data_IF_368778714258
#
_entry.id   IF_368778714258
#
_cell.length_a   1.000
_cell.length_b   1.000
_cell.length_c   1.000
_cell.angle_alpha   90.00
_cell.angle_beta   90.00
_cell.angle_gamma   90.00
#
_symmetry.space_group_name_H-M   'P 1'
#
loop_
_entity.id
_entity.type
_entity.pdbx_description
1 polymer ?
#
# COMPACT_ATOMS: atom_id res chain seq x y z
N UNK A 1 8.16 16.54 21.38
CA UNK A 1 6.74 16.80 20.98
C UNK A 1 5.90 15.88 21.89
N UNK A 2 4.96 17.04 22.62
CA UNK A 2 4.32 16.35 23.90
C UNK A 2 3.07 15.63 23.22
N UNK A 3 2.10 14.65 24.15
CA UNK A 3 1.02 14.22 23.77
C UNK A 3 -0.53 14.78 24.03
N UNK A 4 -1.08 14.89 22.85
CA UNK A 4 -2.26 15.86 23.48
C UNK A 4 -3.10 15.14 24.16
N UNK A 5 -4.58 15.48 24.84
CA UNK A 5 -5.67 15.04 25.77
C UNK A 5 -5.97 13.57 24.79
N UNK A 6 -5.98 13.57 23.81
CA UNK A 6 -6.79 12.36 23.21
C UNK A 6 -5.78 11.37 23.41
N UNK A 7 -4.31 11.61 23.02
CA UNK A 7 -3.46 10.92 22.88
C UNK A 7 -3.09 10.03 24.40
N UNK A 8 -2.79 11.03 25.57
CA UNK A 8 -2.66 10.55 26.72
C UNK A 8 -3.67 9.97 27.23
N UNK A 9 -4.86 9.73 27.00
CA UNK A 9 -6.26 8.88 27.54
C UNK A 9 -6.06 7.70 26.32
N UNK A 10 -5.71 7.64 25.58
CA UNK A 10 -5.52 7.12 24.36
C UNK A 10 -3.98 5.69 24.97
N UNK A 11 -3.44 6.56 25.40
CA UNK A 11 -1.89 6.00 26.08
C UNK A 11 -2.21 5.00 27.51
N UNK A 12 -2.99 5.80 27.89
CA UNK A 12 -3.67 5.13 29.53
C UNK A 12 -4.53 4.12 29.12
N UNK A 13 -5.68 4.20 28.41
CA UNK A 13 -6.16 2.68 27.95
C UNK A 13 -5.47 1.32 27.25
N UNK A 14 -4.16 1.84 26.56
CA UNK A 14 -3.79 0.61 25.93
C UNK A 14 -2.83 0.22 26.87
N UNK A 15 -2.10 1.20 27.51
CA UNK A 15 -1.26 0.52 29.13
C UNK A 15 -1.96 -0.52 29.66
N UNK A 16 -3.38 0.57 30.16
CA UNK A 16 -4.30 -0.50 30.79
C UNK A 16 -4.69 -2.03 30.29
N UNK A 17 -4.75 -2.18 29.28
CA UNK A 17 -5.45 -3.41 28.42
C UNK A 17 -4.46 -4.08 28.49
N UNK A 18 -3.06 -3.68 28.11
CA UNK A 18 -1.53 -4.88 28.06
C UNK A 18 -1.59 -4.89 29.61
N UNK A 19 -1.86 -4.32 30.93
CA UNK A 19 -1.68 -4.93 32.24
C UNK A 19 -2.65 -5.92 32.23
N UNK A 20 -3.55 -5.69 31.75
CA UNK A 20 -4.99 -6.53 32.37
C UNK A 20 -4.91 -7.61 31.07
N UNK A 21 -4.37 -7.91 30.91
CA UNK A 21 -3.61 -9.18 29.56
C UNK A 21 -4.87 -9.22 28.99
N UNK A 22 -5.71 -7.82 28.19
CA UNK A 22 -6.40 -8.23 27.19
C UNK A 22 -5.57 -8.80 25.81
N UNK A 23 -6.04 -9.38 24.85
CA UNK A 23 -5.84 -10.14 23.70
C UNK A 23 -4.94 -8.93 22.89
N UNK A 24 -5.69 -8.11 22.50
CA UNK A 24 -6.03 -6.83 21.92
C UNK A 24 -6.17 -5.42 22.27
N UNK A 25 -5.58 -3.90 21.98
CA UNK A 25 -6.26 -3.42 22.03
C UNK A 25 -6.00 -2.40 20.04
N UNK A 26 -7.50 -1.74 19.82
CA UNK A 26 -7.55 -0.91 18.68
C UNK A 26 -7.70 0.50 18.92
N UNK A 27 -6.67 1.43 18.21
CA UNK A 27 -6.53 2.69 18.06
C UNK A 27 -6.66 2.82 16.75
N UNK A 28 -7.92 3.65 16.59
CA UNK A 28 -8.43 4.27 15.42
C UNK A 28 -8.14 5.45 15.29
N UNK A 29 -8.26 6.49 13.97
CA UNK A 29 -7.72 7.73 13.67
C UNK A 29 -8.13 8.10 12.12
N UNK A 30 -8.33 9.52 11.92
CA UNK A 30 -7.85 9.59 10.74
C UNK A 30 -6.39 9.74 10.48
N UNK A 31 -5.96 10.04 9.32
CA UNK A 31 -4.27 10.33 9.02
C UNK A 31 -3.93 11.80 9.51
N UNK A 32 -2.53 11.65 9.82
CA UNK A 32 -2.14 12.93 10.77
C UNK A 32 -2.77 12.90 12.13
N UNK A 33 -3.69 11.86 12.65
CA UNK A 33 -3.43 12.19 14.02
C UNK A 33 -2.56 11.78 14.89
N UNK A 34 -1.68 11.00 14.49
CA UNK A 34 -0.39 10.41 15.25
C UNK A 34 -0.84 9.43 15.99
N UNK A 35 -1.02 8.50 15.41
CA UNK A 35 -1.63 6.84 16.04
C UNK A 35 -0.15 6.26 16.16
N UNK A 36 0.50 6.57 15.26
CA UNK A 36 1.97 5.69 15.55
C UNK A 36 2.84 6.42 16.20
N UNK A 37 2.57 8.08 16.25
CA UNK A 37 3.81 8.41 17.11
C UNK A 37 2.77 8.25 18.70
N UNK A 38 1.32 7.88 19.20
CA UNK A 38 1.19 7.79 20.52
C UNK A 38 1.66 5.82 20.49
N UNK A 39 1.50 5.18 19.89
CA UNK A 39 2.14 4.21 20.20
C UNK A 39 3.80 3.88 20.41
N UNK A 40 4.78 5.06 20.14
CA UNK A 40 6.21 4.59 20.75
C UNK A 40 6.02 5.10 22.34
N UNK A 41 5.03 6.66 22.47
CA UNK A 41 4.97 6.12 23.81
C UNK A 41 4.29 5.20 24.72
N UNK A 42 3.21 4.57 24.16
CA UNK A 42 2.80 2.83 24.64
C UNK A 42 4.05 2.11 24.89
N UNK A 43 4.83 2.26 24.16
CA UNK A 43 5.88 1.24 24.13
C UNK A 43 6.94 1.43 25.31
N UNK A 44 7.33 2.81 25.25
CA UNK A 44 7.93 3.07 26.69
C UNK A 44 7.80 3.26 27.53
N UNK A 45 6.00 3.21 27.84
CA UNK A 45 5.43 3.44 28.80
C UNK A 45 5.35 1.96 29.86
N UNK A 46 5.18 0.94 28.89
CA UNK A 46 5.36 -0.44 28.81
C UNK A 46 7.30 -0.77 29.51
N UNK A 47 7.54 -0.26 29.18
CA UNK A 47 9.42 -0.51 29.34
C UNK A 47 9.78 -1.69 28.49
N UNK A 48 8.79 -2.03 26.69
CA UNK A 48 9.64 -2.43 26.38
C UNK A 48 10.30 -2.24 25.35
N UNK A 49 11.68 -2.67 25.15
CA UNK A 49 12.36 -2.94 23.63
C UNK A 49 11.62 -2.97 22.42
N UNK A 50 11.68 -1.55 21.90
CA UNK A 50 11.14 -1.54 20.37
C UNK A 50 11.96 -2.32 19.48
N UNK A 51 13.17 -2.94 19.70
CA UNK A 51 13.67 -3.73 18.51
C UNK A 51 13.23 -5.15 18.74
N UNK A 52 13.55 -5.68 20.22
CA UNK A 52 13.29 -7.03 20.95
C UNK A 52 11.94 -7.34 20.93
N UNK A 53 11.32 -6.47 21.76
CA UNK A 53 10.41 -6.82 22.73
C UNK A 53 9.24 -6.68 21.40
N UNK A 54 9.10 -5.87 20.42
CA UNK A 54 7.99 -5.81 19.49
C UNK A 54 8.19 -5.74 18.31
N UNK A 55 7.01 -6.73 17.39
CA UNK A 55 7.00 -7.00 16.11
C UNK A 55 6.39 -5.99 15.64
N UNK A 56 6.87 -5.46 14.52
CA UNK A 56 6.15 -4.32 14.03
C UNK A 56 5.79 -4.72 12.81
N UNK A 57 4.80 -4.83 12.21
CA UNK A 57 4.02 -5.33 10.70
C UNK A 57 2.41 -4.89 10.10
N UNK A 58 2.66 -4.67 8.44
CA UNK A 58 1.16 -4.54 8.47
C UNK A 58 1.15 -5.48 7.64
N UNK A 59 -0.33 -4.91 6.60
CA UNK A 59 -0.78 -6.35 5.64
C UNK A 59 -0.22 -6.28 4.35
N UNK A 60 0.22 -4.53 4.06
CA UNK A 60 1.00 -4.76 2.45
C UNK A 60 2.90 -4.58 2.93
N UNK A 61 3.59 -4.91 1.67
CA UNK A 61 4.80 -4.75 1.68
C UNK A 61 5.31 -3.31 1.41
N UNK A 62 4.22 -2.43 0.89
CA UNK A 62 4.52 -1.15 0.82
C UNK A 62 4.37 -0.40 2.51
N UNK A 63 3.39 -0.88 2.92
CA UNK A 63 3.05 -0.24 4.43
C UNK A 63 4.18 -0.26 5.36
N UNK A 64 4.62 -1.73 5.36
CA UNK A 64 5.78 -2.24 6.19
C UNK A 64 7.22 -1.57 5.43
N UNK A 65 7.25 -1.30 4.44
CA UNK A 65 8.59 -0.55 3.92
C UNK A 65 8.26 0.70 4.77
N UNK A 66 7.04 1.76 4.81
CA UNK A 66 6.75 2.75 5.65
C UNK A 66 7.02 3.38 6.82
N UNK A 67 7.04 1.20 7.58
CA UNK A 67 7.09 1.57 8.94
C UNK A 67 8.39 1.47 9.26
N UNK A 68 9.46 0.89 8.38
CA UNK A 68 10.98 0.59 8.12
C UNK A 68 11.38 1.96 8.10
N UNK A 69 10.86 2.52 6.90
CA UNK A 69 11.67 4.61 6.99
C UNK A 69 11.36 5.63 7.96
N UNK A 70 9.76 5.06 9.16
CA UNK A 70 9.95 5.67 10.10
C UNK A 70 10.48 5.30 11.23
N UNK A 71 11.94 4.57 11.29
CA UNK A 71 12.18 4.05 12.58
C UNK A 71 12.12 2.90 13.28
N UNK A 72 11.72 2.10 12.45
CA UNK A 72 11.22 0.48 12.76
C UNK A 72 11.85 -0.42 11.93
N UNK A 73 13.17 -0.41 11.88
CA UNK A 73 14.25 -1.14 10.81
C UNK A 73 13.17 -2.97 10.53
N UNK A 74 12.98 -3.56 11.56
CA UNK A 74 12.20 -4.88 11.70
C UNK A 74 10.70 -4.99 11.16
N UNK A 75 10.13 -4.02 10.82
CA UNK A 75 9.13 -4.16 10.24
C UNK A 75 8.83 -5.00 8.77
N UNK A 76 7.94 -5.71 9.08
CA UNK A 76 7.42 -6.75 7.80
C UNK A 76 6.45 -6.84 7.53
N UNK A 77 6.10 -7.38 6.84
CA UNK A 77 4.18 -7.91 6.24
C UNK A 77 4.01 -8.91 7.39
N UNK A 78 2.73 -8.84 7.68
CA UNK A 78 2.15 -9.88 8.42
C UNK A 78 1.83 -11.24 8.00
N UNK A 79 1.85 -11.10 6.84
CA UNK A 79 2.14 -12.85 6.13
C UNK A 79 3.56 -13.42 6.34
N UNK A 80 4.59 -12.59 6.43
CA UNK A 80 6.05 -12.84 6.62
C UNK A 80 5.91 -13.22 8.29
N UNK A 81 4.96 -12.41 9.25
CA UNK A 81 5.51 -12.36 10.81
C UNK A 81 4.37 -13.86 10.63
N UNK A 82 3.23 -14.12 10.27
CA UNK A 82 2.40 -14.99 10.82
C UNK A 82 2.69 -16.50 9.59
N UNK A 83 3.20 -16.31 8.94
CA UNK A 83 3.56 -17.69 7.91
C UNK A 83 4.57 -18.02 8.09
N UNK A 84 5.31 -19.21 7.66
CA UNK A 84 6.48 -20.39 7.26
C UNK A 84 5.89 -20.21 5.50
N UNK A 85 7.06 -19.59 5.04
CA UNK A 85 6.67 -19.92 3.18
C UNK A 85 7.95 -21.02 2.87
N UNK A 86 7.16 -21.94 1.96
CA UNK A 86 7.83 -22.82 1.43
C UNK A 86 7.84 -22.88 -0.11
N UNK A 87 8.97 -22.85 -0.50
CA UNK A 87 8.58 -23.45 -2.15
C UNK A 87 8.27 -24.49 -2.45
N UNK A 88 7.76 -25.16 -2.92
CA UNK A 88 7.06 -26.29 -3.60
C UNK A 88 8.30 -26.82 -4.82
N UNK A 89 7.89 -28.22 -4.63
CA UNK A 89 8.70 -28.29 -6.23
C UNK A 89 8.47 -27.95 -7.49
N UNK A 90 6.74 -27.35 -7.46
CA UNK A 90 6.36 -27.03 -8.50
C UNK A 90 5.99 -25.41 -8.63
N UNK A 91 7.35 -24.68 -7.52
CA UNK A 91 7.58 -23.64 -7.77
C UNK A 91 6.42 -22.15 -7.39
N UNK A 92 5.30 -23.04 -6.49
CA UNK A 92 4.41 -22.34 -5.63
C UNK A 92 4.91 -21.99 -4.66
N UNK A 93 4.59 -21.07 -3.81
CA UNK A 93 4.78 -21.03 -2.77
C UNK A 93 3.42 -21.61 -1.69
N UNK A 94 4.08 -22.93 -0.80
CA UNK A 94 3.20 -23.36 0.19
C UNK A 94 3.30 -22.20 1.24
N UNK A 95 2.05 -21.78 1.94
CA UNK A 95 2.08 -20.98 3.02
C UNK A 95 1.36 -21.59 3.90
N UNK A 96 2.27 -22.05 5.42
CA UNK A 96 1.86 -22.72 6.37
C UNK A 96 1.52 -21.86 7.46
N UNK A 97 0.94 -21.52 8.58
CA UNK A 97 1.20 -20.58 9.82
C UNK A 97 1.67 -21.39 10.66
N UNK A 98 2.77 -20.30 10.98
CA UNK A 98 3.73 -20.68 12.08
C UNK A 98 2.73 -20.95 13.17
N UNK A 99 2.75 -22.16 14.14
CA UNK A 99 3.28 -22.90 15.21
C UNK A 99 3.25 -21.26 16.66
N UNK A 100 4.57 -21.01 16.43
CA UNK A 100 5.11 -19.95 17.15
C UNK A 100 5.84 -19.20 16.13
N UNK A 101 6.10 -17.50 16.84
CA UNK A 101 6.91 -16.49 15.77
C UNK A 101 7.92 -16.68 15.98
N UNK A 102 8.59 -16.02 15.25
CA UNK A 102 10.48 -16.35 14.90
C UNK A 102 11.10 -16.01 16.53
N UNK A 103 10.75 -14.81 17.10
CA UNK A 103 11.09 -14.55 18.02
C UNK A 103 9.78 -14.44 19.64
N UNK A 104 10.65 -14.27 20.71
CA UNK A 104 9.89 -14.01 21.47
C UNK A 104 9.01 -12.55 22.31
N UNK A 105 8.14 -11.85 21.11
CA UNK A 105 7.82 -10.99 20.78
C UNK A 105 6.70 -11.24 22.11
N UNK A 106 6.74 -9.45 23.35
CA UNK A 106 5.93 -9.40 24.05
C UNK A 106 4.23 -8.45 23.75
N UNK A 107 4.97 -7.58 22.51
CA UNK A 107 3.91 -6.78 21.51
C UNK A 107 3.77 -7.08 20.25
N UNK A 108 2.65 -7.02 19.26
CA UNK A 108 2.60 -7.15 17.68
C UNK A 108 1.74 -5.75 18.23
N UNK A 109 2.46 -4.80 16.99
CA UNK A 109 1.90 -3.47 16.21
C UNK A 109 1.72 -3.55 14.69
N UNK A 110 0.44 -3.75 14.78
CA UNK A 110 0.12 -4.15 13.08
C UNK A 110 -0.46 -2.71 12.56
N UNK A 111 -0.28 -2.56 11.88
CA UNK A 111 -0.53 -0.96 11.16
C UNK A 111 -1.67 -1.04 9.95
N UNK A 112 -2.33 -0.27 9.53
CA UNK A 112 -2.83 -0.54 8.27
C UNK A 112 -4.26 -0.86 8.33
N UNK A 113 -4.84 -1.47 9.47
CA UNK A 113 -5.92 -3.10 10.30
C UNK A 113 -7.06 -2.79 8.77
N UNK A 114 -7.33 -1.56 8.79
CA UNK A 114 -8.05 -1.96 7.75
C UNK A 114 -8.28 -2.26 6.13
N UNK A 115 -7.17 -2.82 6.01
CA UNK A 115 -7.20 -3.59 4.53
C UNK A 115 -6.66 -5.17 5.35
N UNK A 116 -6.92 -5.85 6.43
CA UNK A 116 -6.26 -6.56 7.30
C UNK A 116 -7.81 -7.96 7.16
N UNK A 117 -7.56 -8.94 6.55
CA UNK A 117 -8.15 -9.52 6.40
C UNK A 117 -8.50 -10.42 7.57
N UNK A 118 -9.71 -10.71 8.12
CA UNK A 118 -10.21 -11.33 9.35
C UNK A 118 -9.74 -12.45 10.44
N UNK A 119 -9.54 -13.52 8.81
CA UNK A 119 -8.56 -14.70 8.92
C UNK A 119 -6.88 -14.45 9.56
N UNK A 120 -6.39 -13.12 9.27
CA UNK A 120 -5.10 -12.80 8.95
C UNK A 120 -5.00 -12.34 10.57
N UNK A 121 -5.87 -11.56 11.77
CA UNK A 121 -6.15 -10.97 12.45
C UNK A 121 -6.28 -11.96 13.72
N UNK A 122 -7.27 -13.15 13.22
CA UNK A 122 -7.73 -13.83 14.04
C UNK A 122 -6.26 -15.11 14.07
N UNK A 123 -5.73 -15.61 13.36
CA UNK A 123 -4.62 -16.06 13.03
C UNK A 123 -3.49 -15.21 13.86
N UNK A 124 -3.35 -14.23 13.44
CA UNK A 124 -2.70 -12.79 14.77
C UNK A 124 -2.63 -13.34 16.75
N UNK A 125 -3.62 -13.29 16.74
CA UNK A 125 -4.78 -13.31 17.88
C UNK A 125 -3.99 -15.02 18.16
N UNK A 126 -4.11 -15.99 17.91
CA UNK A 126 -3.88 -17.57 18.64
C UNK A 126 -2.31 -17.60 18.86
N UNK A 127 -1.29 -16.68 18.78
CA UNK A 127 0.14 -16.65 19.22
C UNK A 127 0.28 -15.65 20.92
N UNK A 128 -1.06 -15.84 21.19
CA UNK A 128 -1.43 -15.38 22.63
C UNK A 128 -0.59 -13.84 23.29
N UNK A 129 0.12 -13.22 21.80
CA UNK A 129 0.87 -12.03 22.46
C UNK A 129 -0.40 -10.61 21.95
N UNK A 130 -0.06 -9.77 23.13
CA UNK A 130 -0.46 -8.32 22.74
C UNK A 130 -0.94 -7.99 21.63
N UNK A 131 -1.93 -7.14 21.02
CA UNK A 131 -1.76 -6.94 19.72
C UNK A 131 -2.18 -5.46 19.71
N UNK A 132 -1.50 -4.67 19.32
CA UNK A 132 -2.07 -3.24 18.85
C UNK A 132 -2.56 -3.12 17.31
N UNK A 133 -3.84 -3.10 17.37
CA UNK A 133 -4.24 -2.66 15.95
C UNK A 133 -4.40 -0.89 15.37
N UNK A 134 -3.64 -0.46 14.32
CA UNK A 134 -3.81 0.69 14.25
C UNK A 134 -4.61 1.08 12.58
N UNK A 135 -5.27 1.66 12.31
CA UNK A 135 -6.75 1.73 11.30
C UNK A 135 -7.31 3.23 11.60
N UNK A 136 -7.69 3.19 10.24
CA UNK A 136 -8.81 4.24 9.74
C UNK A 136 -10.21 3.64 9.67
N UNK A 137 -11.49 3.68 10.04
CA UNK A 137 -12.34 3.61 9.93
C UNK A 137 -13.15 3.92 8.24
N UNK A 138 -12.26 4.90 7.89
CA UNK A 138 -13.23 5.49 6.76
C UNK A 138 -12.40 5.08 5.43
N UNK A 139 -11.39 4.35 6.01
CA UNK A 139 -10.57 3.97 4.61
C UNK A 139 -11.05 2.81 4.13
N UNK A 140 -10.80 2.40 2.92
CA UNK A 140 -11.49 1.10 2.00
C UNK A 140 -10.92 0.15 2.52
N UNK A 141 -12.20 -1.22 3.43
CA UNK A 141 -11.57 -2.19 3.63
C UNK A 141 -10.94 -3.27 2.52
N UNK A 142 -10.27 -4.42 3.02
CA UNK A 142 -9.79 -5.19 2.38
C UNK A 142 -10.55 -5.55 1.11
N UNK A 143 -9.93 -6.18 0.05
CA UNK A 143 -10.32 -6.54 -1.09
C UNK A 143 -10.52 -8.21 -0.71
N UNK A 144 -11.33 -9.10 -0.93
CA UNK A 144 -11.26 -10.46 -0.20
C UNK A 144 -12.21 -11.10 -0.80
N UNK A 145 -12.58 -12.47 -1.52
CA UNK A 145 -12.84 -12.86 -2.51
C UNK A 145 -14.46 -13.38 -1.38
N UNK A 146 -14.09 -13.80 0.17
CA UNK A 146 -15.31 -14.05 0.90
C UNK A 146 -15.66 -12.96 1.64
N UNK A 147 -17.07 -12.26 1.49
CA UNK A 147 -17.08 -10.85 2.06
C UNK A 147 -17.11 -11.61 3.49
N UNK A 148 -17.02 -12.87 4.16
CA UNK A 148 -16.79 -13.08 5.64
C UNK A 148 -16.02 -12.98 5.88
N UNK A 149 -15.24 -12.66 5.81
CA UNK A 149 -13.81 -12.68 5.77
C UNK A 149 -12.99 -10.88 5.82
N UNK A 150 -14.17 -10.28 6.02
CA UNK A 150 -13.91 -9.08 5.87
C UNK A 150 -14.28 -8.43 8.12
N UNK A 151 -13.20 -7.71 8.10
CA UNK A 151 -13.13 -7.74 9.68
C UNK A 151 -13.55 -6.12 10.09
N UNK A 152 -14.45 -6.22 11.45
CA UNK A 152 -14.79 -5.34 11.97
C UNK A 152 -14.50 -4.45 13.10
N UNK A 153 -13.10 -4.77 13.31
CA UNK A 153 -12.54 -3.96 14.41
C UNK A 153 -12.68 -2.75 14.77
N UNK A 154 -12.30 -2.09 13.33
CA UNK A 154 -12.74 -0.23 13.53
C UNK A 154 -14.32 0.19 13.59
N UNK A 155 -15.13 -0.48 13.56
CA UNK A 155 -16.35 -0.23 14.05
C UNK A 155 -16.25 0.41 15.31
N UNK A 156 -15.91 0.00 16.02
CA UNK A 156 -16.00 -0.45 17.73
C UNK A 156 -14.80 -0.11 18.51
N UNK A 157 -13.50 0.90 17.84
CA UNK A 157 -12.62 1.22 18.60
C UNK A 157 -12.29 1.32 19.64
N UNK A 158 -11.09 0.73 20.84
CA UNK A 158 -10.86 1.21 22.30
C UNK A 158 -10.74 2.29 22.16
N UNK A 159 -9.61 2.77 21.45
CA UNK A 159 -9.32 3.99 21.21
C UNK A 159 -9.55 5.06 19.92
N UNK A 160 -10.27 6.49 20.12
CA UNK A 160 -10.19 6.77 18.34
C UNK A 160 -9.62 8.69 19.14
N UNK A 161 -8.85 8.77 18.05
CA UNK A 161 -7.88 9.95 18.13
C UNK A 161 -8.47 10.46 16.45
N UNK A 162 -9.11 11.81 17.07
CA UNK A 162 -10.38 12.40 16.16
C UNK A 162 -9.25 14.07 15.92
N UNK A 163 -8.27 14.38 16.44
CA UNK A 163 -7.33 15.87 16.35
C UNK A 163 -6.35 16.00 15.20
N UNK A 164 -6.10 16.77 14.25
CA UNK A 164 -5.01 16.40 13.44
C UNK A 164 -4.17 17.14 13.81
N UNK A 165 -2.84 16.17 13.93
CA UNK A 165 -1.79 16.77 14.25
C UNK A 165 -0.65 17.35 13.41
N UNK A 166 -1.64 17.16 12.27
CA UNK A 166 -0.13 18.19 10.92
C UNK A 166 -0.59 19.72 10.87
N UNK A 167 1.11 20.70 11.11
CA UNK A 167 1.26 21.59 10.96
C UNK A 167 0.43 22.71 10.29
N UNK A 168 -0.46 22.00 9.42
CA UNK A 168 -1.70 23.07 8.67
C UNK A 168 -3.05 22.54 8.98
N UNK A 169 -2.93 23.19 9.99
CA UNK A 169 -4.33 23.97 10.13
C UNK A 169 -5.54 24.48 9.14
N UNK A 170 -4.50 24.79 8.09
CA UNK A 170 -5.01 25.37 6.75
C UNK A 170 -5.04 24.50 5.54
N UNK A 171 -4.87 23.10 5.42
CA UNK A 171 -4.64 22.29 4.16
C UNK A 171 -6.17 22.12 4.24
N UNK A 172 -6.47 22.48 2.81
CA UNK A 172 -7.30 22.35 1.48
C UNK A 172 -7.92 20.61 2.01
N UNK A 173 -6.86 20.02 1.86
CA UNK A 173 -6.26 18.56 1.69
C UNK A 173 -7.37 17.57 2.58
N UNK A 174 -7.14 18.34 3.87
CA UNK A 174 -7.56 17.53 5.36
C UNK A 174 -8.92 18.19 5.55
N UNK A 175 -9.13 19.66 4.55
CA UNK A 175 -10.49 19.65 5.37
C UNK A 175 -11.63 19.29 4.18
N UNK A 176 -11.12 18.66 2.89
CA UNK A 176 -11.95 18.26 1.86
C UNK A 176 -11.97 16.71 2.62
N UNK A 177 -10.86 16.25 2.78
CA UNK A 177 -11.01 14.83 3.74
C UNK A 177 -12.14 14.72 5.03
N UNK A 178 -12.21 15.83 5.45
CA UNK A 178 -12.79 15.54 7.09
C UNK A 178 -14.50 16.29 6.37
N UNK A 179 -14.72 16.83 5.30
CA UNK A 179 -16.46 16.88 5.06
C UNK A 179 -16.41 15.83 4.02
N UNK A 180 -15.59 15.11 3.34
CA UNK A 180 -16.39 13.63 2.37
C UNK A 180 -16.88 12.61 3.37
N UNK A 181 -15.40 12.49 4.65
CA UNK A 181 -15.73 11.70 5.82
C UNK A 181 -17.13 11.90 6.52
N UNK A 182 -17.80 12.99 6.77
CA UNK A 182 -18.88 13.16 7.05
C UNK A 182 -19.76 13.77 6.34
N UNK A 183 -19.94 13.15 4.59
CA UNK A 183 -20.83 12.60 3.79
C UNK A 183 -20.88 13.80 2.90
N UNK A 184 -20.23 14.82 3.31
CA UNK A 184 -20.55 15.93 1.94
C UNK A 184 -20.27 15.27 0.80
N UNK A 185 -21.23 15.73 -0.26
CA UNK A 185 -21.14 15.65 -1.46
C UNK A 185 -19.82 16.80 -2.41
N UNK A 186 -19.33 15.85 -3.32
CA UNK A 186 -18.12 16.74 -3.99
C UNK A 186 -18.60 17.72 -5.00
N UNK A 187 -18.28 18.97 -4.81
CA UNK A 187 -18.19 20.21 -5.43
C UNK A 187 -17.47 20.69 -6.30
N UNK A 188 -17.91 21.00 -7.50
CA UNK A 188 -16.33 21.69 -8.35
C UNK A 188 -16.19 23.24 -7.86
N UNK A 189 -14.82 23.33 -7.47
CA UNK A 189 -14.01 24.35 -6.81
C UNK A 189 -12.77 24.42 -7.58
N UNK A 190 -12.10 25.53 -7.46
CA UNK A 190 -10.55 25.87 -7.69
C UNK A 190 -10.30 26.68 -6.08
N UNK A 191 -9.44 25.67 -5.42
CA UNK A 191 -8.58 25.96 -4.72
C UNK A 191 -6.80 26.41 -5.09
N UNK A 192 -5.89 26.54 -3.64
CA UNK A 192 -4.98 26.55 -3.44
C UNK A 192 -4.36 25.52 -3.69
N UNK A 193 -4.59 24.63 -2.73
CA UNK A 193 -4.03 23.07 -2.90
C UNK A 193 -4.99 21.67 -3.20
N UNK A 194 -6.12 22.36 -3.47
CA UNK A 194 -7.34 21.31 -3.89
C UNK A 194 -8.08 22.12 -5.55
N UNK A 195 -8.36 20.97 -5.93
CA UNK A 195 -9.58 21.51 -6.84
C UNK A 195 -10.24 20.39 -7.48
N UNK A 196 -11.50 20.52 -7.73
CA UNK A 196 -12.30 19.30 -8.09
C UNK A 196 -12.95 20.23 -9.43
N UNK A 197 -12.54 19.58 -10.60
CA UNK A 197 -12.96 19.92 -11.54
C UNK A 197 -13.83 19.16 -12.75
N UNK A 198 -14.37 19.41 -14.01
CA UNK A 198 -14.64 18.58 -15.06
C UNK A 198 -13.82 17.96 -15.65
N UNK A 199 -14.12 16.86 -16.02
CA UNK A 199 -13.19 16.27 -16.64
C UNK A 199 -12.97 16.92 -18.31
N UNK A 200 -13.29 17.32 -18.76
CA UNK A 200 -13.40 18.17 -20.29
C UNK A 200 -12.19 19.56 -19.94
N UNK A 201 -11.81 19.47 -18.41
CA UNK A 201 -10.77 21.39 -17.85
C UNK A 201 -9.53 21.17 -17.33
N UNK A 202 -9.20 19.59 -17.77
CA UNK A 202 -8.03 19.16 -17.05
C UNK A 202 -7.40 18.80 -18.66
N UNK A 203 -6.15 19.55 -18.76
CA UNK A 203 -5.27 19.29 -19.79
C UNK A 203 -4.15 17.99 -19.36
N UNK A 204 -3.33 17.89 -20.27
CA UNK A 204 -2.08 16.53 -20.47
C UNK A 204 -1.34 17.27 -19.80
N UNK A 205 -1.11 18.30 -19.98
CA UNK A 205 -0.11 19.02 -19.20
C UNK A 205 0.29 18.86 -17.51
N UNK A 206 -1.28 19.13 -17.14
CA UNK A 206 -1.42 18.95 -15.69
C UNK A 206 -1.36 17.68 -15.49
N UNK A 207 -1.57 16.48 -15.97
CA UNK A 207 -2.15 14.97 -15.61
C UNK A 207 -0.63 14.38 -15.83
N UNK A 208 0.48 15.33 -16.60
CA UNK A 208 1.83 15.15 -16.56
C UNK A 208 2.54 15.00 -15.47
N UNK A 209 2.00 15.83 -15.00
CA UNK A 209 3.08 16.87 -13.79
C UNK A 209 2.95 15.81 -12.56
N UNK A 210 1.89 15.31 -12.22
CA UNK A 210 1.55 14.39 -11.30
C UNK A 210 2.35 13.44 -10.85
N UNK A 211 2.87 13.61 -9.55
CA UNK A 211 3.72 12.03 -9.21
C UNK A 211 2.70 11.03 -9.26
N UNK A 212 1.28 10.99 -9.13
CA UNK A 212 0.73 9.43 -9.33
C UNK A 212 -0.89 9.87 -10.18
N UNK A 213 -1.40 9.59 -10.02
CA UNK A 213 -2.78 9.66 -10.92
C UNK A 213 -3.34 8.42 -10.67
N UNK A 214 -4.23 8.55 -10.00
CA UNK A 214 -5.52 7.57 -9.34
C UNK A 214 -6.65 7.36 -9.76
N UNK A 215 -7.23 6.03 -9.90
CA UNK A 215 -8.68 5.43 -10.83
C UNK A 215 -9.04 4.44 -10.13
N UNK A 216 -10.40 4.23 -10.37
CA UNK A 216 -11.18 2.91 -9.73
C UNK A 216 -10.66 1.43 -10.11
N UNK A 217 -10.23 1.39 -11.35
CA UNK A 217 -10.56 0.07 -11.91
C UNK A 217 -9.38 -0.07 -13.04
N UNK A 218 -9.13 -1.36 -12.67
CA UNK A 218 -8.22 -1.93 -13.62
C UNK A 218 -8.28 -1.52 -15.72
N UNK A 219 -9.20 -1.44 -15.42
CA UNK A 219 -9.34 -1.13 -17.68
C UNK A 219 -8.71 0.64 -17.37
N UNK A 220 -9.43 1.46 -16.58
CA UNK A 220 -9.23 2.34 -16.55
C UNK A 220 -7.65 3.00 -16.38
N UNK A 221 -7.60 2.16 -15.53
CA UNK A 221 -5.80 1.80 -15.20
C UNK A 221 -5.10 1.69 -16.19
N UNK A 222 -5.41 0.57 -17.12
CA UNK A 222 -4.75 0.61 -18.73
C UNK A 222 -4.60 1.32 -19.62
N UNK A 223 -6.11 1.95 -19.61
CA UNK A 223 -6.42 3.14 -20.87
C UNK A 223 -5.83 4.01 -20.29
N UNK A 224 -5.47 4.56 -19.33
CA UNK A 224 -5.14 6.28 -19.15
C UNK A 224 -3.04 5.93 -19.04
N UNK A 225 -2.77 5.10 -18.50
CA UNK A 225 -1.36 4.26 -18.84
C UNK A 225 -0.88 4.38 -20.41
N UNK A 226 -1.38 3.57 -21.35
CA UNK A 226 -1.20 4.06 -22.32
C UNK A 226 -1.22 5.33 -22.73
N UNK A 227 -2.28 6.02 -22.71
CA UNK A 227 -2.32 7.46 -23.53
C UNK A 227 -1.35 8.40 -22.46
N UNK A 228 -1.08 8.02 -21.38
CA UNK A 228 -0.15 8.88 -20.66
C UNK A 228 1.55 8.79 -21.38
N UNK A 229 1.73 7.42 -21.52
CA UNK A 229 2.73 7.01 -22.25
C UNK A 229 2.82 7.88 -23.53
N UNK A 230 1.89 7.89 -24.37
CA UNK A 230 1.76 8.49 -25.81
C UNK A 230 2.12 10.23 -25.63
N UNK A 231 1.39 10.41 -24.56
CA UNK A 231 1.89 11.88 -24.00
C UNK A 231 2.88 12.72 -23.80
N UNK A 232 3.58 11.62 -23.32
CA UNK A 232 4.90 11.32 -22.82
C UNK A 232 5.78 11.39 -23.26
N UNK A 233 5.40 10.13 -24.21
CA UNK A 233 7.13 9.62 -24.97
C UNK A 233 6.27 10.03 -26.26
N UNK A 234 5.52 10.47 -26.93
CA UNK A 234 5.36 10.66 -28.03
C UNK A 234 4.42 9.51 -28.83
N UNK A 235 3.85 9.29 -30.22
CA UNK A 235 2.82 8.40 -30.54
C UNK A 235 3.46 7.24 -31.09
N UNK A 236 5.00 7.46 -31.02
CA UNK A 236 5.54 6.26 -31.67
C UNK A 236 6.32 5.36 -30.15
N UNK A 237 5.68 5.69 -29.50
CA UNK A 237 6.24 4.73 -28.16
C UNK A 237 5.57 3.37 -28.39
N UNK A 238 6.67 2.70 -28.26
CA UNK A 238 6.30 1.02 -28.23
C UNK A 238 5.33 0.79 -26.77
N UNK A 239 4.43 -0.71 -26.93
CA UNK A 239 3.73 -1.05 -26.41
C UNK A 239 4.63 -1.75 -24.53
N UNK A 240 6.00 -1.57 -25.22
CA UNK A 240 6.89 -2.42 -24.10
C UNK A 240 7.77 -0.93 -23.39
N UNK A 241 7.57 -1.49 -22.49
CA UNK A 241 8.56 -0.29 -21.48
C UNK A 241 9.78 -0.42 -22.14
N UNK A 242 10.45 0.77 -22.18
CA UNK A 242 11.62 2.16 -22.63
C UNK A 242 11.98 2.29 -21.00
N UNK A 243 13.08 2.57 -21.36
CA UNK A 243 14.11 3.30 -20.14
C UNK A 243 13.42 4.92 -19.64
N UNK A 244 13.07 4.62 -18.46
CA UNK A 244 12.24 5.73 -17.40
C UNK A 244 11.17 5.67 -17.39
N UNK A 245 10.19 4.73 -18.15
CA UNK A 245 9.13 4.52 -18.19
C UNK A 245 8.90 4.45 -16.51
N UNK A 246 7.76 4.77 -15.71
CA UNK A 246 7.25 4.52 -14.25
C UNK A 246 6.74 3.09 -14.18
N UNK A 247 7.04 2.06 -13.07
CA UNK A 247 6.51 0.53 -13.53
C UNK A 247 6.52 0.74 -11.64
N UNK A 248 5.39 -0.42 -11.84
CA UNK A 248 5.03 -0.71 -10.51
C UNK A 248 4.79 -2.46 -10.40
N UNK A 249 5.71 -2.62 -9.26
CA UNK A 249 5.23 -4.21 -8.69
C UNK A 249 3.83 -4.25 -8.18
N UNK A 250 3.92 -6.22 -8.96
CA UNK A 250 2.65 -6.37 -9.03
C UNK A 250 2.82 -8.09 -7.85
N UNK A 251 3.92 -8.02 -7.81
CA UNK A 251 3.70 -9.25 -6.63
C UNK A 251 5.46 -9.30 -5.82
N UNK A 252 5.33 -9.76 -4.79
CA UNK A 252 6.74 -9.73 -3.59
C UNK A 252 7.58 -10.99 -4.72
N UNK A 253 8.70 -10.55 -4.52
CA UNK A 253 9.74 -11.05 -4.85
C UNK A 253 11.09 -11.37 -4.08
N UNK A 254 11.11 -12.50 -2.90
CA UNK A 254 11.78 -12.18 -2.13
C UNK A 254 13.68 -13.03 -2.83
N UNK A 255 13.70 -13.33 -4.20
CA UNK A 255 14.62 -13.82 -4.48
C UNK A 255 15.12 -12.87 -4.74
N UNK A 256 14.70 -11.10 -4.66
CA UNK A 256 15.63 -10.30 -5.76
C UNK A 256 15.59 -9.04 -4.46
N UNK A 257 16.66 -8.60 -4.09
CA UNK A 257 17.13 -7.86 -3.35
C UNK A 257 17.82 -6.37 -4.00
N UNK A 258 17.59 -5.03 -3.24
CA UNK A 258 18.64 -4.15 -3.88
C UNK A 258 19.68 -4.31 -3.06
N UNK A 259 20.66 -2.95 -2.97
CA UNK A 259 22.03 -3.08 -2.59
C UNK A 259 21.91 -3.70 -0.49
N UNK A 260 20.74 -2.41 -0.10
CA UNK A 260 20.29 -2.50 1.20
C UNK A 260 19.85 -3.91 1.97
N UNK A 261 19.64 -5.29 0.97
CA UNK A 261 18.91 -6.00 1.70
C UNK A 261 17.56 -5.82 1.69
N UNK A 262 16.49 -5.53 0.80
CA UNK A 262 15.49 -5.16 0.92
C UNK A 262 14.62 -5.78 -0.54
N UNK A 263 13.84 -6.91 0.38
CA UNK A 263 13.09 -7.54 -0.99
C UNK A 263 12.48 -6.56 -1.95
N UNK A 264 12.14 -7.18 -3.00
CA UNK A 264 11.00 -6.15 -4.10
C UNK A 264 9.50 -6.94 -3.83
N UNK A 265 9.16 -5.66 -3.10
CA UNK A 265 7.29 -5.66 -2.71
C UNK A 265 6.33 -5.14 -3.96
N UNK A 266 5.29 -5.44 -3.92
CA UNK A 266 4.22 -5.38 -4.05
C UNK A 266 3.72 -4.25 -3.62
N UNK A 267 3.31 -3.40 -4.85
CA UNK A 267 2.75 -1.87 -4.92
C UNK A 267 4.56 -0.86 -4.72
N UNK A 268 5.80 -1.86 -4.99
CA UNK A 268 6.83 -0.58 -5.38
C UNK A 268 6.60 0.15 -6.61
N UNK A 269 6.84 1.37 -6.27
CA UNK A 269 7.15 2.23 -7.49
C UNK A 269 8.49 2.88 -7.86
N UNK A 270 8.54 2.64 -8.86
CA UNK A 270 10.50 3.25 -9.57
C UNK A 270 10.41 3.09 -10.95
N UNK A 271 11.55 3.47 -11.51
CA UNK A 271 11.75 3.36 -13.28
C UNK A 271 12.60 2.08 -13.76
N UNK A 272 12.11 1.68 -14.96
CA UNK A 272 13.30 0.64 -15.31
C UNK A 272 14.19 1.53 -16.30
N UNK A 273 15.21 0.61 -16.16
CA UNK A 273 16.64 1.19 -16.93
C UNK A 273 17.54 0.05 -16.86
N UNK A 274 18.69 -0.02 -18.19
CA UNK A 274 19.33 -0.77 -19.08
C UNK A 274 18.75 -2.53 -19.20
N UNK A 275 17.08 -2.01 -19.74
CA UNK A 275 17.08 -2.78 -20.71
C UNK A 275 17.09 -3.95 -21.43
N UNK A 276 17.50 -4.87 -21.78
CA UNK A 276 17.82 -6.43 -22.58
C UNK A 276 16.86 -6.95 -22.87
N UNK A 277 16.46 -6.73 -24.02
CA UNK A 277 15.46 -7.93 -24.60
C UNK A 277 16.11 -8.88 -25.31
N UNK A 278 16.11 -10.20 -24.49
CA UNK A 278 16.34 -11.78 -25.17
C UNK A 278 15.33 -12.67 -26.14
N UNK A 279 15.51 -12.66 -27.25
CA UNK A 279 14.86 -13.06 -28.54
C UNK A 279 15.64 -14.91 -27.75
N UNK A 280 14.74 -15.64 -27.06
CA UNK A 280 14.75 -17.08 -26.95
C UNK A 280 14.13 -18.17 -28.00
N UNK A 281 14.49 -18.94 -28.45
CA UNK A 281 14.13 -20.06 -29.79
C UNK A 281 13.04 -20.74 -29.27
N UNK A 282 12.70 -20.87 -27.61
CA UNK A 282 11.84 -21.60 -26.98
C UNK A 282 10.34 -20.56 -25.91
N UNK A 283 10.79 -19.21 -25.99
CA UNK A 283 9.92 -18.59 -24.95
C UNK A 283 9.76 -17.16 -26.04
N UNK A 284 8.49 -16.33 -25.77
CA UNK A 284 8.68 -15.19 -25.87
C UNK A 284 9.46 -14.27 -25.20
N UNK A 285 9.52 -13.40 -25.74
CA UNK A 285 10.58 -12.35 -25.35
C UNK A 285 11.24 -12.24 -24.01
N UNK A 286 12.44 -12.91 -23.00
CA UNK A 286 12.73 -12.51 -22.06
C UNK A 286 13.00 -10.81 -21.72
N UNK A 287 12.27 -10.14 -20.74
CA UNK A 287 13.18 -8.53 -20.48
C UNK A 287 13.87 -9.25 -19.30
N UNK A 288 15.54 -8.63 -19.18
CA UNK A 288 15.92 -8.55 -18.08
C UNK A 288 16.05 -6.77 -18.24
N UNK A 289 15.79 -5.93 -16.41
CA UNK A 289 16.37 -4.70 -16.74
C UNK A 289 16.30 -4.25 -14.69
N UNK A 290 17.23 -3.09 -15.01
CA UNK A 290 16.84 -2.07 -13.45
C UNK A 290 15.81 -2.24 -13.32
N UNK A 291 15.41 -2.37 -12.14
CA UNK A 291 14.29 -1.44 -11.57
C UNK A 291 14.96 -0.22 -10.12
N UNK A 292 14.15 0.76 -10.81
CA UNK A 292 14.99 1.97 -9.44
C UNK A 292 13.73 2.59 -8.91
N UNK A 293 13.60 1.69 -7.64
CA UNK A 293 12.66 1.86 -6.61
C UNK A 293 12.86 3.49 -6.54
N UNK A 294 11.62 4.12 -6.23
CA UNK A 294 11.56 5.14 -5.52
C UNK A 294 11.49 5.67 -3.55
N UNK A 295 11.32 4.18 -3.23
CA UNK A 295 11.48 3.95 -1.48
C UNK A 295 12.66 3.22 -1.38
N UNK A 296 13.42 2.26 -1.76
CA UNK A 296 14.41 1.29 -1.70
C UNK A 296 15.36 1.82 -2.91
N UNK A 297 16.41 1.04 -2.71
CA UNK A 297 17.28 0.84 -3.51
C UNK A 297 16.87 0.24 -4.94
N UNK A 298 18.48 -0.62 -6.21
CA UNK A 298 18.22 -0.59 -7.09
C UNK A 298 18.22 -2.20 -7.11
N UNK A 299 17.45 -2.84 -7.61
CA UNK A 299 17.28 -4.10 -8.33
C UNK A 299 17.92 -4.29 -9.25
N UNK A 300 19.10 -5.20 -9.37
CA UNK A 300 19.73 -4.92 -10.91
C UNK A 300 19.65 -6.27 -11.81
N UNK A 301 19.70 -6.24 -12.77
CA UNK A 301 19.28 -7.35 -13.65
C UNK A 301 18.55 -8.24 -13.59
N UNK A 302 17.16 -7.71 -13.02
CA UNK A 302 15.40 -9.09 -12.77
C UNK A 302 15.43 -9.27 -14.05
N UNK A 303 14.30 -10.43 -14.08
CA UNK A 303 14.04 -10.85 -15.33
C UNK A 303 12.65 -10.27 -14.96
N UNK A 304 12.02 -9.64 -15.79
CA UNK A 304 10.33 -9.16 -16.12
C UNK A 304 10.01 -9.96 -16.92
N UNK A 305 8.38 -10.37 -16.45
CA UNK A 305 7.34 -11.06 -17.39
C UNK A 305 7.00 -9.50 -18.13
N UNK A 306 7.04 -10.15 -19.65
CA UNK A 306 7.00 -8.94 -20.73
C UNK A 306 5.78 -8.80 -21.31
N UNK A 307 4.96 -9.87 -21.09
CA UNK A 307 3.73 -9.83 -21.55
C UNK A 307 2.40 -9.18 -20.49
N UNK A 308 2.90 -9.08 -19.24
CA UNK A 308 2.12 -8.01 -18.61
C UNK A 308 1.95 -7.00 -18.78
N UNK A 309 2.44 -6.45 -19.47
CA UNK A 309 3.14 -5.15 -20.06
C UNK A 309 1.70 -5.07 -21.33
N UNK A 310 2.11 -6.00 -22.20
CA UNK A 310 1.35 -6.25 -23.51
C UNK A 310 -0.40 -6.26 -23.69
N UNK A 311 -0.08 -8.05 -22.44
CA UNK A 311 -1.82 -8.30 -22.64
C UNK A 311 -2.37 -8.39 -21.18
N UNK A 312 -1.46 -7.89 -20.19
CA UNK A 312 -2.13 -8.05 -18.75
C UNK A 312 -2.30 -8.96 -17.92
N UNK A 313 -1.44 -10.14 -19.03
CA UNK A 313 -1.24 -11.37 -18.38
C UNK A 313 -0.29 -12.01 -18.14
N UNK A 314 -0.05 -12.84 -17.75
CA UNK A 314 1.59 -13.44 -16.99
C UNK A 314 1.57 -14.54 -18.01
N UNK A 315 3.12 -14.61 -18.15
CA UNK A 315 3.42 -15.61 -19.55
C UNK A 315 3.04 -17.01 -18.71
N UNK A 316 3.32 -17.31 -17.66
CA UNK A 316 3.09 -18.02 -16.44
C UNK A 316 2.00 -18.66 -16.34
N UNK A 317 1.61 -20.09 -16.89
CA UNK A 317 0.48 -20.73 -16.64
C UNK A 317 1.04 -22.25 -15.98
N UNK A 318 -0.33 -23.15 -15.51
CA UNK A 318 0.28 -24.25 -14.59
C UNK A 318 1.01 -24.77 -15.48
N UNK A 319 1.05 -24.86 -17.08
CA UNK A 319 1.51 -25.83 -18.24
C UNK A 319 2.68 -25.99 -17.80
N UNK A 320 3.13 -24.64 -18.25
CA UNK A 320 4.69 -24.25 -18.72
C UNK A 320 5.41 -23.87 -17.22
N UNK A 321 5.19 -24.44 -16.46
CA UNK A 321 6.00 -23.90 -14.96
C UNK A 321 7.14 -24.62 -14.79
N UNK A 322 7.00 -25.98 -15.52
CA UNK A 322 8.52 -26.41 -14.94
C UNK A 322 9.56 -25.82 -15.98
N UNK A 323 9.18 -25.48 -16.76
CA UNK A 323 10.18 -24.74 -18.27
C UNK A 323 10.85 -23.27 -17.24
N UNK A 324 9.78 -22.60 -16.47
CA UNK A 324 10.26 -21.54 -16.43
C UNK A 324 10.98 -21.64 -14.34
N UNK A 325 11.44 -22.93 -14.10
CA UNK A 325 11.70 -23.58 -12.95
C UNK A 325 12.87 -23.58 -12.98
N UNK A 326 13.79 -23.99 -14.27
CA UNK A 326 14.90 -23.78 -14.65
C UNK A 326 15.81 -22.48 -15.04
N UNK A 327 14.49 -21.55 -15.70
CA UNK A 327 15.11 -19.85 -15.70
C UNK A 327 14.44 -19.51 -14.47
N UNK A 328 15.57 -18.27 -14.24
CA UNK A 328 14.99 -16.93 -13.17
C UNK A 328 13.91 -16.68 -13.11
N UNK A 329 12.88 -17.09 -12.16
CA UNK A 329 11.36 -16.87 -11.87
C UNK A 329 11.36 -15.26 -12.38
N UNK A 330 10.61 -14.67 -13.44
CA UNK A 330 10.18 -13.44 -13.69
C UNK A 330 9.22 -12.80 -12.71
N UNK A 331 9.95 -11.12 -12.55
CA UNK A 331 9.13 -10.68 -11.19
C UNK A 331 8.03 -9.67 -12.10
N UNK A 332 7.34 -9.50 -11.95
CA UNK A 332 6.00 -9.21 -12.56
C UNK A 332 5.35 -7.46 -12.30
N UNK A 333 5.46 -6.69 -12.93
CA UNK A 333 5.43 -5.37 -13.23
C UNK A 333 4.22 -4.98 -14.45
N UNK A 334 4.09 -3.65 -14.12
CA UNK A 334 2.86 -3.15 -14.91
C UNK A 334 3.34 -1.59 -15.04
N UNK A 335 2.42 -0.66 -15.93
CA UNK A 335 2.63 0.91 -15.98
C UNK A 335 2.30 1.48 -14.50
N UNK A 336 3.66 2.44 -13.79
CA UNK A 336 3.17 3.11 -12.71
C UNK A 336 2.80 4.38 -12.60
N UNK A 337 2.41 5.26 -13.45
CA UNK A 337 1.86 6.44 -13.77
C UNK A 337 0.69 6.82 -13.01
N UNK A 338 -0.45 5.67 -13.62
CA UNK A 338 -1.73 5.61 -13.13
C UNK A 338 -2.04 3.72 -12.04
N UNK A 339 -2.46 4.30 -11.33
CA UNK A 339 -2.61 2.87 -10.24
C UNK A 339 -3.84 3.56 -9.69
N UNK A 340 -5.04 2.11 -9.17
CA UNK A 340 -5.99 2.32 -8.60
C UNK A 340 -6.19 2.52 -7.26
N UNK A 341 -6.99 2.84 -6.82
CA UNK A 341 -7.02 3.79 -5.26
C UNK A 341 -6.76 2.76 -4.13
N UNK A 342 -6.94 1.16 -4.61
CA UNK A 342 -6.82 0.42 -3.75
C UNK A 342 -5.50 -0.34 -3.51
N UNK A 343 -4.75 -0.13 -4.74
CA UNK A 343 -3.47 -0.14 -4.93
C UNK A 343 -1.98 0.73 -3.88
N UNK A 344 -2.87 2.36 -3.83
CA UNK A 344 -2.40 3.51 -3.39
C UNK A 344 -2.43 2.86 -1.90
N UNK A 345 -3.09 2.40 -1.26
CA UNK A 345 -3.35 2.12 0.21
C UNK A 345 -1.61 2.07 0.97
N UNK A 346 -1.58 2.59 1.76
CA UNK A 346 -0.22 2.85 2.83
C UNK A 346 0.67 3.65 1.93
N UNK A 347 0.11 4.38 1.21
CA UNK A 347 1.08 5.15 0.30
C UNK A 347 0.99 6.59 0.14
N UNK A 348 1.86 7.54 0.36
CA UNK A 348 1.46 8.92 -0.12
C UNK A 348 2.11 9.46 -1.20
N UNK A 349 1.86 10.78 -1.79
CA UNK A 349 2.22 11.67 -3.05
C UNK A 349 2.34 12.55 -2.53
N UNK A 350 3.20 13.68 -3.34
CA UNK A 350 3.01 15.11 -3.23
C UNK A 350 1.79 15.89 -3.96
N UNK A 351 2.10 15.12 -5.28
CA UNK A 351 0.62 15.54 -6.35
C UNK A 351 0.05 14.79 -6.48
N UNK A 352 -1.13 14.85 -6.53
CA UNK A 352 -2.30 13.63 -7.10
C UNK A 352 -3.29 13.91 -8.20
N UNK A 353 -3.59 13.24 -8.39
CA UNK A 353 -4.43 13.34 -9.64
C UNK A 353 -5.68 12.11 -9.38
N UNK A 354 -6.84 12.67 -9.19
CA UNK A 354 -7.99 11.32 -8.95
C UNK A 354 -8.79 11.44 -10.12
N UNK A 355 -9.13 10.44 -11.30
CA UNK A 355 -9.87 10.36 -11.81
C UNK A 355 -10.87 9.39 -11.85
N UNK A 356 -12.35 10.62 -10.97
CA UNK A 356 -13.48 9.61 -10.54
C UNK A 356 -14.18 9.24 -11.48
N UNK A 357 -14.73 7.75 -11.43
CA UNK A 357 -15.27 6.78 -12.44
C UNK A 357 -16.76 7.29 -11.40
N UNK A 358 -17.48 7.34 -12.90
CA UNK A 358 -19.27 6.35 -11.92
C UNK A 358 -19.16 4.72 -11.82
N UNK A 359 -19.39 4.55 -10.24
CA UNK A 359 -19.13 2.91 -10.00
C UNK A 359 -20.52 2.90 -9.27
N UNK A 360 -20.86 1.60 -9.86
CA UNK A 360 -22.42 0.79 -8.49
C UNK A 360 -22.08 0.47 -7.70
N UNK A 361 -21.41 1.49 -6.95
CA UNK A 361 -20.91 1.53 -5.70
C UNK A 361 -21.96 2.22 -4.78
N UNK A 362 -22.38 1.33 -3.76
CA UNK A 362 -23.34 1.64 -2.56
C UNK A 362 -22.40 3.06 -1.87
N UNK A 363 -23.69 4.39 -1.35
CA UNK A 363 -23.04 5.50 -0.84
C UNK A 363 -21.97 5.81 0.07
N UNK A 364 -21.89 4.20 0.92
CA UNK A 364 -20.45 4.10 1.84
C UNK A 364 -19.78 4.07 1.48
N UNK A 365 -19.36 2.61 0.38
CA UNK A 365 -17.88 2.29 -0.17
C UNK A 365 -17.41 3.30 -0.81
N UNK A 366 -18.52 4.45 -2.18
CA UNK A 366 -18.43 4.90 -2.72
C UNK A 366 -17.31 6.49 -1.93
N UNK A 367 -18.15 6.90 -0.37
CA UNK A 367 -17.42 7.94 0.30
C UNK A 367 -15.99 7.17 0.64
N UNK A 368 -15.82 6.26 1.20
CA UNK A 368 -14.46 5.64 1.86
C UNK A 368 -13.57 5.54 0.68
N UNK A 369 -14.21 5.21 -0.71
CA UNK A 369 -13.15 5.60 -2.05
C UNK A 369 -12.62 6.75 -2.18
N UNK A 370 -13.50 7.76 -2.32
CA UNK A 370 -13.18 9.49 -2.40
C UNK A 370 -12.05 9.20 -1.48
N UNK A 371 -12.40 9.62 0.18
CA UNK A 371 -11.72 9.43 0.92
C UNK A 371 -10.17 9.17 1.07
N UNK A 372 -10.65 7.67 1.19
CA UNK A 372 -9.01 6.99 0.58
C UNK A 372 -7.97 7.65 0.04
N UNK A 373 -8.50 7.90 -1.25
CA UNK A 373 -7.75 8.48 -2.63
C UNK A 373 -7.73 10.35 -2.01
N UNK A 374 -8.32 10.83 -1.25
CA UNK A 374 -8.15 12.24 -0.98
C UNK A 374 -6.68 12.42 0.29
N UNK A 375 -6.82 10.88 0.65
CA UNK A 375 -5.41 11.08 2.07
C UNK A 375 -4.43 10.34 1.66
N UNK A 376 -4.23 10.25 0.26
CA UNK A 376 -2.83 9.81 -0.51
C UNK A 376 -2.27 11.33 -1.06
N UNK A 377 -2.68 12.35 -1.19
CA UNK A 377 -1.98 13.86 -1.09
C UNK A 377 -1.37 14.50 -0.28
N UNK A 378 -0.19 14.51 -0.36
CA UNK A 378 0.37 15.25 0.52
C UNK A 378 0.23 17.00 0.60
N UNK A 379 0.55 17.57 -1.01
CA UNK A 379 0.43 18.92 -1.13
C UNK A 379 -0.24 19.70 -1.90
N UNK A 380 -0.81 18.40 -2.99
CA UNK A 380 -1.97 18.98 -4.32
C UNK A 380 -2.88 17.73 -4.23
N UNK A 381 -4.05 18.15 -4.68
CA UNK A 381 -5.05 17.13 -5.40
C UNK A 381 -5.97 17.25 -6.02
N UNK A 382 -6.11 17.08 -7.26
CA UNK A 382 -6.97 17.25 -8.40
C UNK A 382 -8.10 16.17 -8.49
N UNK A 383 -9.23 16.59 -8.56
CA UNK A 383 -10.44 15.96 -8.65
C UNK A 383 -10.98 15.75 -9.47
N UNK A 384 -11.11 14.69 -10.55
CA UNK A 384 -11.31 15.16 -12.18
C UNK A 384 -12.59 14.21 -11.95
N UNK A 385 -14.15 14.92 -12.22
CA UNK A 385 -15.31 14.50 -12.08
C UNK A 385 -16.34 14.75 -13.52
#
# INVERSE_FOLDING_TARGET
MELNEQQKKGLDIAVKRYRDKKPYTILAGPAGTGKTFTVKYIIKELGLDPEKDVAYCAYTGRAAQVLRNHGNPGAMTTHKLLYKSREMPNGTYMHTPRKTLEQDYKLIVCDEISMLPKSFWELMLTHGVHVIGLGDPEQLPPVVDDKKDVQHLLDHPHILLTEIMRQSEDSEIIDLSMRVRHGEPLKYFKGKDVSVVPKKSIGWNTMLSADIILCGTNRTRRELNAIYRMKYWGNDVPDHPIEGDKIICLKNNYDYCDNDNNPLINGGLGTISNIQLKNTKLFKPKMIANFNSFESGIFKQIPIDYNLFLDGETTINKDNWYEFKRAQKPCWFDYGNVITVHKSQGSEFDKVILCLESFPFDPGTRRRFIYTAITRARKKLIIVM
#
